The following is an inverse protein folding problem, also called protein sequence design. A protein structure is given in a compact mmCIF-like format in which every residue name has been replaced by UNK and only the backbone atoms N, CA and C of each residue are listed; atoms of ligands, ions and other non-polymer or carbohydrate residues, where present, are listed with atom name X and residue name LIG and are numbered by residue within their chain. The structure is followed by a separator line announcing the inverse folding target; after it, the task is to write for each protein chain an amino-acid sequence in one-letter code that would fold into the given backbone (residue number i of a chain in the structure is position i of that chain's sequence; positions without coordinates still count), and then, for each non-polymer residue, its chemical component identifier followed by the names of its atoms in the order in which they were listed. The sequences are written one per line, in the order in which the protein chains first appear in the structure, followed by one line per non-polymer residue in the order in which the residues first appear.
data_IF_592460228652
#
_entry.id   IF_592460228652
#
_cell.length_a   1.000
_cell.length_b   1.000
_cell.length_c   1.000
_cell.angle_alpha   90.00
_cell.angle_beta   90.00
_cell.angle_gamma   90.00
#
_symmetry.space_group_name_H-M   'P 1'
#
loop_
_entity.id
_entity.type
_entity.pdbx_description
1 polymer ?
#
# COMPACT_ATOMS: atom_id res chain seq x y z
N UNK A 1 11.11 -14.95 -5.90
CA UNK A 1 11.31 -14.29 -4.87
C UNK A 1 11.05 -13.22 -5.56
N UNK A 2 10.60 -11.91 -4.44
CA UNK A 2 9.76 -10.68 -4.49
C UNK A 2 8.66 -11.43 -5.05
N UNK A 3 7.73 -11.77 -4.77
CA UNK A 3 6.78 -12.47 -5.19
C UNK A 3 5.97 -11.50 -4.38
N UNK A 4 4.76 -10.52 -4.78
CA UNK A 4 3.63 -9.87 -3.88
C UNK A 4 2.98 -10.35 -3.09
N UNK A 5 2.51 -11.56 -3.61
CA UNK A 5 1.06 -12.33 -3.34
C UNK A 5 1.64 -12.50 -1.45
N UNK A 6 0.80 -12.74 -0.42
CA UNK A 6 0.90 -12.99 0.83
C UNK A 6 1.07 -11.68 1.59
N UNK A 7 1.31 -12.29 3.45
CA UNK A 7 1.44 -11.40 4.17
C UNK A 7 2.99 -10.28 4.62
N UNK A 8 2.41 -9.09 4.63
CA UNK A 8 3.46 -8.32 4.99
C UNK A 8 2.65 -7.34 6.17
N UNK A 9 4.59 -7.16 6.79
CA UNK A 9 4.00 -6.35 8.03
C UNK A 9 4.99 -5.27 7.81
N UNK A 10 5.05 -3.79 8.39
CA UNK A 10 5.80 -2.67 7.87
C UNK A 10 6.31 -2.22 9.59
N UNK A 11 6.84 -1.37 9.40
CA UNK A 11 7.76 -0.86 10.73
C UNK A 11 6.71 -0.21 11.77
N UNK A 12 5.57 0.03 11.49
CA UNK A 12 4.58 0.50 12.25
C UNK A 12 3.44 -0.81 12.79
N UNK A 13 4.02 -1.97 12.31
CA UNK A 13 2.85 -3.19 13.06
C UNK A 13 1.32 -3.11 12.21
N UNK A 14 1.86 -2.11 10.88
CA UNK A 14 0.58 -2.04 10.55
C UNK A 14 0.50 -3.47 9.85
N UNK A 15 -0.42 -4.49 8.75
CA UNK A 15 -0.76 -5.48 8.28
C UNK A 15 -1.13 -5.69 6.57
N UNK A 16 -0.56 -6.46 5.77
CA UNK A 16 -0.86 -6.16 4.40
C UNK A 16 -1.02 -7.46 4.03
N UNK A 17 -2.40 -8.05 3.56
CA UNK A 17 -2.60 -9.21 2.65
C UNK A 17 -2.91 -9.14 1.11
N UNK A 18 -1.92 -9.16 0.56
CA UNK A 18 -2.11 -9.46 -0.86
C UNK A 18 -2.65 -10.54 -1.45
N UNK A 19 -3.29 -10.58 -2.48
CA UNK A 19 -4.00 -11.86 -3.00
C UNK A 19 -3.17 -12.44 -4.23
N UNK A 20 -3.32 -13.42 -4.65
CA UNK A 20 -2.82 -13.83 -5.93
C UNK A 20 -2.64 -12.53 -7.13
N UNK A 21 -1.51 -12.57 -7.90
CA UNK A 21 -1.59 -11.44 -8.75
C UNK A 21 -2.47 -12.59 -10.40
N UNK A 22 -2.86 -11.62 -10.83
CA UNK A 22 -3.19 -11.65 -12.45
C UNK A 22 -2.24 -11.29 -13.71
N UNK A 23 -2.55 -12.06 -14.30
CA UNK A 23 -1.15 -12.24 -15.52
C UNK A 23 -0.84 -10.98 -16.00
N UNK A 24 -1.90 -9.86 -16.05
CA UNK A 24 -1.52 -8.79 -16.18
C UNK A 24 -1.06 -7.79 -15.50
N UNK A 25 -0.60 -8.57 -14.07
CA UNK A 25 -0.05 -7.60 -12.69
C UNK A 25 -0.98 -7.01 -11.60
N UNK A 26 -2.35 -7.55 -12.02
CA UNK A 26 -3.17 -6.41 -11.65
C UNK A 26 -3.25 -7.15 -9.83
N UNK A 27 -3.19 -6.89 -8.85
CA UNK A 27 -3.54 -7.27 -7.26
C UNK A 27 -4.70 -6.75 -6.85
N UNK A 28 -5.48 -7.33 -5.80
CA UNK A 28 -6.15 -6.90 -4.72
C UNK A 28 -5.63 -7.67 -3.03
N UNK A 29 -6.18 -6.91 -2.70
CA UNK A 29 -6.20 -7.27 -0.88
C UNK A 29 -6.30 -6.67 0.38
N UNK A 30 -5.96 -6.89 1.73
CA UNK A 30 -6.54 -5.90 2.61
C UNK A 30 -4.98 -5.51 3.23
N UNK A 31 -5.63 -4.14 3.84
CA UNK A 31 -4.69 -3.40 4.65
C UNK A 31 -5.20 -3.05 6.31
N UNK A 32 -4.82 -3.45 6.94
CA UNK A 32 -4.99 -2.92 8.66
C UNK A 32 -3.68 -2.58 8.90
N UNK A 33 -4.01 -1.04 9.06
CA UNK A 33 -3.15 0.06 9.74
C UNK A 33 -3.63 0.09 11.00
N UNK A 34 -2.08 -0.10 11.57
CA UNK A 34 -2.36 -0.30 13.15
C UNK A 34 -2.32 1.51 13.61
N UNK A 35 -2.45 2.27 13.13
CA UNK A 35 -1.70 4.16 13.37
C UNK A 35 -3.39 4.33 12.33
N UNK A 36 -3.95 5.72 12.88
CA UNK A 36 -5.25 6.45 12.67
C UNK A 36 -4.78 7.82 12.64
N UNK A 37 -5.12 8.39 11.93
CA UNK A 37 -5.03 9.88 12.45
C UNK A 37 -6.77 10.59 13.36
N UNK A 38 -7.42 10.06 12.70
CA UNK A 38 -8.99 10.50 13.51
C UNK A 38 -8.97 9.44 14.53
N UNK A 39 -8.52 9.22 15.07
CA UNK A 39 -8.29 8.22 16.52
C UNK A 39 -9.94 7.01 16.70
N UNK A 40 -10.28 6.78 15.16
CA UNK A 40 -11.39 5.90 15.18
C UNK A 40 -10.52 4.30 15.07
N UNK A 41 -11.49 3.23 15.55
CA UNK A 41 -10.88 1.68 15.53
C UNK A 41 -10.37 1.35 14.15
N UNK A 42 -8.95 0.90 14.07
CA UNK A 42 -8.74 0.52 12.34
C UNK A 42 -9.50 -0.40 12.00
N UNK A 43 -9.55 -0.55 11.06
CA UNK A 43 -10.54 -1.73 10.14
C UNK A 43 -9.87 -2.38 8.99
N UNK A 44 -9.67 -3.62 9.07
CA UNK A 44 -9.08 -4.03 7.91
C UNK A 44 -9.62 -3.42 6.29
N UNK A 45 -9.15 -2.36 5.44
CA UNK A 45 -9.33 -1.71 4.11
C UNK A 45 -8.93 -2.45 3.28
N UNK A 46 -9.71 -2.57 1.87
CA UNK A 46 -9.74 -3.38 0.97
C UNK A 46 -8.76 -2.41 -0.05
N UNK A 47 -7.60 -2.75 -0.75
CA UNK A 47 -6.17 -2.49 -1.47
C UNK A 47 -6.63 -2.86 -3.23
N UNK A 48 -5.57 -1.81 -3.79
CA UNK A 48 -6.07 -2.85 -4.68
C UNK A 48 -4.84 -1.57 -6.36
N UNK A 49 -3.60 -2.96 -6.44
CA UNK A 49 -2.83 -2.44 -7.34
C UNK A 49 -2.39 -2.98 -8.68
N UNK A 50 -1.53 -2.39 -9.16
CA UNK A 50 -0.51 -3.48 -10.11
C UNK A 50 0.77 -3.67 -10.35
N UNK A 51 1.43 -4.38 -10.49
CA UNK A 51 2.83 -4.51 -10.21
C UNK A 51 3.50 -4.42 -11.97
N UNK A 52 4.61 -4.31 -11.90
CA UNK A 52 5.00 -4.11 -13.56
C UNK A 52 5.47 -5.22 -13.45
N UNK A 53 5.64 -5.92 -14.89
CA UNK A 53 6.17 -7.05 -15.59
C UNK A 53 8.03 -6.98 -15.23
N UNK A 54 8.21 -8.24 -14.77
CA UNK A 54 9.48 -8.11 -14.23
C UNK A 54 10.52 -7.76 -15.63
N UNK A 55 11.64 -6.91 -15.67
CA UNK A 55 12.46 -6.62 -16.79
C UNK A 55 13.93 -7.09 -16.83
N UNK A 56 14.58 -7.22 -17.58
CA UNK A 56 16.04 -7.28 -17.67
C UNK A 56 16.67 -6.02 -16.68
N UNK A 57 16.74 -6.40 -15.61
CA UNK A 57 17.98 -6.12 -14.68
C UNK A 57 17.56 -5.71 -13.29
N UNK A 58 15.91 -5.60 -12.78
CA UNK A 58 15.64 -5.31 -11.31
C UNK A 58 14.32 -6.13 -11.01
N UNK A 59 13.98 -5.91 -9.60
CA UNK A 59 12.98 -6.42 -9.24
C UNK A 59 11.86 -5.69 -9.42
N UNK A 60 10.64 -6.31 -9.98
CA UNK A 60 9.82 -4.88 -10.66
C UNK A 60 8.85 -4.26 -9.63
N UNK A 61 8.72 -2.61 -10.38
CA UNK A 61 8.01 -1.97 -8.85
C UNK A 61 6.81 -2.12 -8.95
N UNK A 62 6.05 -1.81 -8.27
CA UNK A 62 4.38 -2.06 -8.00
C UNK A 62 3.89 -0.73 -7.19
N UNK A 63 2.37 -0.07 -7.61
CA UNK A 63 1.75 0.46 -6.70
C UNK A 63 0.36 -0.03 -6.78
N UNK A 64 0.32 0.54 -5.55
CA UNK A 64 -1.24 0.43 -4.51
C UNK A 64 -1.97 1.50 -4.52
N UNK A 65 -3.45 1.18 -4.44
CA UNK A 65 -4.30 2.10 -3.35
C UNK A 65 -5.12 1.32 -2.33
N UNK A 66 -5.11 2.16 -1.01
CA UNK A 66 -5.94 1.86 0.11
C UNK A 66 -7.05 2.74 0.15
N UNK A 67 -8.50 1.98 0.21
CA UNK A 67 -9.78 2.89 0.20
C UNK A 67 -10.30 2.71 1.62
N UNK A 68 -9.47 3.59 2.50
CA UNK A 68 -10.10 3.08 4.35
C UNK A 68 -11.63 3.20 4.20
N UNK A 69 -11.44 1.83 5.11
CA UNK A 69 -13.15 1.64 5.83
C UNK A 69 -13.56 2.74 6.36
N UNK A 70 -15.16 2.60 6.84
CA UNK A 70 -16.05 3.38 7.68
C UNK A 70 -15.49 3.96 8.86
N UNK A 71 -13.68 4.13 8.91
CA UNK A 71 -13.56 5.11 10.00
C UNK A 71 -12.68 5.98 9.19
N UNK A 72 -12.52 6.09 8.36
CA UNK A 72 -12.15 7.66 7.55
C UNK A 72 -12.29 7.58 6.23
N UNK A 73 -12.42 9.03 5.76
CA UNK A 73 -12.58 8.82 4.00
C UNK A 73 -11.49 9.75 3.72
N UNK A 74 -10.36 9.31 4.19
CA UNK A 74 -9.48 9.44 3.58
C UNK A 74 -8.88 8.29 2.07
N UNK A 75 -7.72 8.70 1.38
CA UNK A 75 -6.79 7.62 0.26
C UNK A 75 -5.54 7.98 0.85
N UNK A 76 -5.27 6.55 0.84
CA UNK A 76 -4.00 5.96 0.07
C UNK A 76 -3.45 6.13 -0.48
N UNK A 77 -2.27 5.95 -1.10
CA UNK A 77 -1.49 5.34 -2.32
C UNK A 77 -0.14 5.08 -1.99
N UNK A 78 0.14 4.13 -2.32
CA UNK A 78 1.69 3.53 -1.97
C UNK A 78 2.02 3.18 -3.50
N UNK A 79 3.70 3.44 -3.68
CA UNK A 79 4.37 2.98 -4.68
C UNK A 79 6.19 2.32 -4.26
N UNK A 80 6.40 1.36 -4.48
CA UNK A 80 7.73 0.95 -4.46
C UNK A 80 8.04 -0.20 -5.43
N UNK A 81 8.89 -1.16 -4.47
CA UNK A 81 9.70 -1.87 -4.93
C UNK A 81 10.11 -2.97 -4.25
N UNK A 82 10.28 -4.77 -4.62
CA UNK A 82 10.31 -5.56 -3.64
C UNK A 82 11.95 -5.58 -4.20
N UNK A 83 12.58 -5.89 -2.93
CA UNK A 83 13.86 -6.42 -2.71
C UNK A 83 14.27 -7.72 -2.06
N UNK A 84 14.98 -8.47 -2.90
CA UNK A 84 15.86 -9.57 -1.69
C UNK A 84 17.08 -9.59 -1.13
N UNK A 85 17.52 -8.94 0.32
CA UNK A 85 18.73 -8.87 0.89
C UNK A 85 20.19 -10.41 0.34
N UNK A 86 20.82 -10.41 1.14
CA UNK A 86 21.64 -11.32 0.73
C UNK A 86 21.79 -12.48 1.47
N UNK A 87 20.92 -12.86 2.62
CA UNK A 87 20.26 -13.87 3.16
C UNK A 87 19.11 -14.44 3.05
N UNK A 88 18.77 -13.74 1.90
CA UNK A 88 17.94 -14.08 1.04
C UNK A 88 15.72 -13.34 1.33
N UNK A 89 15.88 -12.65 2.47
CA UNK A 89 14.82 -11.66 2.94
C UNK A 89 14.10 -10.97 2.29
N UNK A 90 13.43 -11.10 2.23
CA UNK A 90 12.41 -9.88 0.98
C UNK A 90 11.87 -8.40 1.71
N UNK A 91 11.97 -7.80 1.25
CA UNK A 91 11.53 -6.49 1.70
C UNK A 91 10.78 -5.44 0.37
N UNK A 92 9.27 -5.12 1.07
CA UNK A 92 8.99 -3.90 0.33
C UNK A 92 9.47 -2.44 0.81
N UNK A 93 10.39 -1.70 -0.17
CA UNK A 93 10.39 -0.25 0.25
C UNK A 93 9.33 0.39 -0.59
N UNK A 94 8.96 0.83 0.10
CA UNK A 94 7.33 2.02 -0.08
C UNK A 94 8.00 3.16 0.12
N UNK A 95 7.09 4.11 -0.91
CA UNK A 95 6.58 5.69 -0.29
C UNK A 95 5.02 5.84 -0.37
N UNK A 96 4.46 6.58 0.33
CA UNK A 96 2.91 6.63 0.05
C UNK A 96 2.69 8.22 0.27
N UNK A 97 1.31 8.57 -0.12
CA UNK A 97 0.70 9.59 0.10
C UNK A 97 -0.64 9.30 0.80
N UNK A 98 -0.86 9.97 1.63
CA UNK A 98 -2.02 10.27 2.28
C UNK A 98 -2.99 11.22 2.02
N UNK A 99 -4.18 11.12 1.24
CA UNK A 99 -4.95 12.27 1.16
C UNK A 99 -6.15 12.56 1.95
N UNK A 100 -6.05 13.11 2.56
CA UNK A 100 -7.50 13.61 3.24
C UNK A 100 -8.36 14.37 2.50
N UNK A 101 -9.84 13.97 2.81
CA UNK A 101 -11.09 14.83 2.27
C UNK A 101 -10.73 16.30 2.96
N UNK A 102 -11.07 17.20 2.07
CA UNK A 102 -11.21 18.53 2.74
C UNK A 102 -12.35 19.42 1.99
N UNK A 103 -12.99 20.73 2.58
CA UNK A 103 -14.23 20.89 2.17
C UNK A 103 -14.29 22.02 1.07
N UNK A 104 -13.11 22.30 0.42
CA UNK A 104 -12.89 23.26 -0.40
C UNK A 104 -11.63 23.12 -1.01
N UNK A 105 -11.58 23.89 -2.34
CA UNK A 105 -10.31 23.72 -2.79
C UNK A 105 -8.97 24.70 -2.48
N UNK A 106 -9.62 25.64 -1.40
CA UNK A 106 -8.78 27.00 -0.47
C UNK A 106 -8.12 25.70 0.17
N UNK A 107 -8.35 24.47 1.07
CA UNK A 107 -7.96 23.57 2.24
C UNK A 107 -7.28 22.37 1.18
N UNK A 108 -6.96 22.77 -0.17
CA UNK A 108 -5.82 21.50 -0.94
C UNK A 108 -4.66 21.30 -0.19
N UNK A 109 -4.02 22.26 0.02
CA UNK A 109 -2.93 22.66 0.18
C UNK A 109 -2.17 21.82 1.51
N UNK A 110 -3.18 21.22 2.64
CA UNK A 110 -3.06 20.83 4.14
C UNK A 110 -3.67 19.53 3.53
N UNK A 111 -3.81 18.99 2.39
CA UNK A 111 -4.57 17.92 2.54
C UNK A 111 -3.96 16.42 2.63
N UNK A 112 -2.87 16.77 2.08
CA UNK A 112 -1.78 15.70 1.37
C UNK A 112 -0.59 15.47 2.48
N UNK A 113 -0.36 14.24 3.28
CA UNK A 113 0.81 14.10 4.04
C UNK A 113 1.39 13.01 3.28
#
# INVERSE_FOLDING_TARGET
QCQLSGLWRNEQDSLMEISALMDNGDFQGKYLTRVTLTGGCARASPLKGAQQQPGEGGWPTFAFTVRWDKFSNASTAFVGQCFVDSGGKEALTTMWLLREAVESLKEDWKATR
#
